data_IF_175530654467
#
_entry.id   IF_175530654467
#
_cell.length_a   1.000
_cell.length_b   1.000
_cell.length_c   1.000
_cell.angle_alpha   90.00
_cell.angle_beta   90.00
_cell.angle_gamma   90.00
#
_symmetry.space_group_name_H-M   'P 1'
#
loop_
_entity.id
_entity.type
_entity.pdbx_description
1 polymer ?
#
# COMPACT_ATOMS: atom_id res chain seq x y z
N UNK A 1 -20.16 4.28 -3.63
CA UNK A 1 -19.14 5.47 -3.46
C UNK A 1 -19.06 5.76 -4.81
N UNK A 2 -18.55 6.94 -5.58
CA UNK A 2 -18.07 6.97 -7.10
C UNK A 2 -16.65 7.23 -7.21
N UNK A 3 -15.92 7.06 -6.05
CA UNK A 3 -14.62 7.13 -6.18
C UNK A 3 -13.93 5.84 -6.46
N UNK A 4 -12.86 6.16 -7.40
CA UNK A 4 -12.19 5.12 -7.50
C UNK A 4 -10.54 5.21 -7.69
N UNK A 5 -10.32 4.65 -6.77
CA UNK A 5 -8.73 5.16 -6.99
C UNK A 5 -7.63 4.50 -7.87
N UNK A 6 -7.91 4.07 -8.80
CA UNK A 6 -7.69 3.77 -10.02
C UNK A 6 -7.18 4.87 -10.56
N UNK A 7 -8.24 6.37 -10.73
CA UNK A 7 -8.04 7.46 -11.73
C UNK A 7 -6.97 8.08 -10.92
N UNK A 8 -6.17 7.85 -10.08
CA UNK A 8 -5.44 8.93 -9.18
C UNK A 8 -3.88 7.53 -8.22
N UNK A 9 -4.04 6.38 -9.35
CA UNK A 9 -2.87 5.89 -8.49
C UNK A 9 -1.39 5.92 -8.73
N UNK A 10 -1.05 6.30 -7.66
CA UNK A 10 0.81 6.85 -7.86
C UNK A 10 1.00 8.37 -8.27
N UNK A 11 0.26 8.84 -8.20
CA UNK A 11 0.04 10.66 -8.28
C UNK A 11 0.86 11.43 -6.68
N UNK A 12 0.97 12.40 -6.80
CA UNK A 12 1.80 13.07 -5.63
C UNK A 12 1.60 12.27 -4.31
N UNK A 13 0.14 12.30 -4.16
CA UNK A 13 -0.45 12.36 -2.83
C UNK A 13 0.24 11.14 -2.65
N UNK A 14 0.10 9.80 -3.00
CA UNK A 14 0.42 8.80 -2.73
C UNK A 14 1.53 8.98 -2.99
N UNK A 15 2.50 9.00 -3.57
CA UNK A 15 3.59 9.18 -3.43
C UNK A 15 4.09 9.68 -2.18
N UNK A 16 3.67 10.88 -1.16
CA UNK A 16 3.57 11.33 0.17
C UNK A 16 3.59 10.20 0.92
N UNK A 17 2.09 9.74 0.53
CA UNK A 17 1.34 8.43 2.01
C UNK A 17 2.03 7.64 1.89
N UNK A 18 2.70 7.07 0.82
CA UNK A 18 3.47 6.15 0.57
C UNK A 18 4.66 5.79 0.72
N UNK A 19 5.46 7.02 0.92
CA UNK A 19 6.54 7.26 1.72
C UNK A 19 6.39 7.14 2.92
N UNK A 20 6.07 8.16 3.70
CA UNK A 20 5.61 8.01 5.21
C UNK A 20 5.29 6.70 5.26
N UNK A 21 4.05 5.88 4.91
CA UNK A 21 4.22 4.78 5.53
C UNK A 21 5.04 3.43 5.18
N UNK A 22 6.06 3.82 4.70
CA UNK A 22 7.10 2.72 4.70
C UNK A 22 8.09 3.16 5.88
N UNK A 23 8.35 4.50 6.04
CA UNK A 23 9.14 4.96 6.81
C UNK A 23 8.52 4.68 8.29
N UNK A 24 7.32 4.37 8.80
CA UNK A 24 7.09 4.07 10.03
C UNK A 24 6.55 2.42 10.25
N UNK A 25 6.63 1.69 9.05
CA UNK A 25 7.26 0.62 9.17
C UNK A 25 8.62 -0.16 9.38
N UNK A 26 9.24 0.77 8.68
CA UNK A 26 11.00 0.25 8.88
C UNK A 26 11.29 1.00 10.44
N UNK A 27 10.95 1.93 10.80
CA UNK A 27 10.68 2.32 12.34
C UNK A 27 10.20 1.36 13.40
N UNK A 28 8.96 0.37 12.87
CA UNK A 28 8.34 0.00 14.09
C UNK A 28 9.08 -1.44 14.07
N UNK A 29 9.70 -2.15 12.68
CA UNK A 29 10.91 -3.23 12.57
C UNK A 29 11.90 -3.08 13.37
N UNK A 30 12.23 -1.81 13.84
CA UNK A 30 12.94 -2.10 15.03
C UNK A 30 13.15 -2.20 16.22
N UNK A 31 11.60 -3.35 16.49
CA UNK A 31 11.36 -3.77 18.15
C UNK A 31 11.40 -5.24 17.51
N UNK A 32 11.99 -6.48 17.62
CA UNK A 32 11.70 -7.67 17.66
C UNK A 32 10.52 -8.24 18.43
N UNK A 33 9.43 -7.39 18.02
CA UNK A 33 8.27 -8.48 18.36
C UNK A 33 7.05 -7.37 17.36
N UNK A 34 6.08 -8.67 17.16
CA UNK A 34 5.50 -8.35 16.00
C UNK A 34 4.30 -7.04 16.10
N UNK A 35 4.08 -6.32 14.87
CA UNK A 35 3.49 -5.46 14.61
C UNK A 35 1.99 -6.05 14.04
N UNK A 36 0.70 -5.11 14.06
CA UNK A 36 -0.59 -5.21 12.96
C UNK A 36 -0.89 -3.75 12.73
N UNK A 37 -0.42 -4.03 10.68
CA UNK A 37 -1.16 -3.17 10.43
C UNK A 37 -2.88 -2.80 9.62
N UNK A 38 -3.52 -1.74 9.88
CA UNK A 38 -4.53 -1.74 10.28
C UNK A 38 -5.22 -0.58 8.53
N UNK A 39 -4.90 -1.19 7.82
CA UNK A 39 -5.64 -0.13 6.61
C UNK A 39 -7.43 -0.08 6.40
N UNK A 40 -7.99 0.95 6.76
CA UNK A 40 -8.86 1.33 7.15
C UNK A 40 -9.58 1.57 5.54
N UNK A 41 -9.43 1.88 4.26
CA UNK A 41 -9.10 2.16 3.39
C UNK A 41 -8.54 1.38 2.02
N UNK A 42 -8.13 0.41 2.44
CA UNK A 42 -7.46 -0.30 1.38
C UNK A 42 -7.20 -0.42 -0.09
N UNK A 43 -8.42 0.06 -0.36
CA UNK A 43 -9.21 0.06 -1.98
C UNK A 43 -8.32 -1.58 -2.65
N UNK A 44 -7.70 -1.49 -4.07
CA UNK A 44 -8.07 -3.15 -4.57
C UNK A 44 -6.10 -3.18 -4.26
N UNK A 45 -5.52 -2.96 -3.18
CA UNK A 45 -4.15 -3.73 -3.50
C UNK A 45 -2.86 -2.89 -4.49
N UNK A 46 -3.30 -3.92 -5.53
CA UNK A 46 -2.56 -2.91 -6.36
C UNK A 46 -2.96 -2.24 -8.22
N UNK A 47 -2.82 -1.15 -8.77
CA UNK A 47 -3.26 -0.91 -9.78
C UNK A 47 -2.78 -1.15 -10.87
N UNK A 48 -3.22 -0.87 -12.17
CA UNK A 48 -2.23 -1.48 -13.35
C UNK A 48 -2.66 0.16 -13.92
N UNK A 49 -1.28 0.83 -14.28
CA UNK A 49 -0.92 2.21 -15.22
C UNK A 49 -1.86 2.35 -15.94
N UNK A 50 -1.70 0.94 -16.92
CA UNK A 50 -1.96 1.53 -18.52
C UNK A 50 -3.96 0.84 -18.63
N UNK A 51 -4.19 0.79 -17.62
CA UNK A 51 -5.30 0.83 -17.80
C UNK A 51 -6.51 2.02 -18.18
N UNK A 52 -7.70 2.30 -18.77
CA UNK A 52 -7.90 3.08 -19.20
C UNK A 52 -8.22 4.26 -18.26
N UNK A 53 -8.49 4.10 -16.69
CA UNK A 53 -8.81 4.70 -16.08
C UNK A 53 -7.58 5.24 -15.43
N UNK A 54 -6.45 4.77 -15.40
CA UNK A 54 -5.13 5.34 -14.82
C UNK A 54 -4.69 6.52 -16.03
N UNK A 55 -4.54 6.04 -17.55
CA UNK A 55 -4.83 7.05 -18.66
C UNK A 55 -5.54 8.13 -18.59
N UNK A 56 -6.93 7.67 -18.39
CA UNK A 56 -7.91 9.00 -18.76
C UNK A 56 -7.24 10.12 -17.92
N UNK A 57 -6.33 10.16 -16.61
CA UNK A 57 -6.27 11.15 -16.15
C UNK A 57 -4.42 11.83 -16.08
N UNK A 58 -3.68 10.19 -16.31
CA UNK A 58 -2.26 10.39 -16.23
C UNK A 58 -1.30 10.73 -15.10
N UNK A 59 -2.22 11.16 -13.90
CA UNK A 59 -1.57 11.91 -12.66
C UNK A 59 -0.51 10.81 -11.94
N UNK A 60 -0.35 9.57 -12.43
CA UNK A 60 1.14 8.93 -11.71
C UNK A 60 2.24 9.56 -12.65
N UNK A 61 2.32 10.03 -13.67
CA UNK A 61 3.55 10.38 -14.63
C UNK A 61 3.65 11.76 -14.01
N UNK A 62 3.05 12.41 -13.04
CA UNK A 62 3.59 13.87 -11.96
C UNK A 62 3.91 13.91 -10.98
N UNK A 63 3.42 11.80 -10.76
CA UNK A 63 3.95 11.64 -9.23
C UNK A 63 4.90 10.59 -9.22
N UNK A 64 4.68 9.36 -9.40
CA UNK A 64 5.73 7.96 -9.16
C UNK A 64 6.97 7.93 -10.71
N UNK A 65 5.89 8.54 -11.09
CA UNK A 65 6.69 8.25 -12.55
C UNK A 65 7.88 9.39 -12.87
N UNK A 66 7.81 10.48 -11.86
CA UNK A 66 9.37 11.27 -12.05
C UNK A 66 9.99 10.68 -10.74
N UNK A 67 9.84 9.86 -10.00
CA UNK A 67 10.49 9.69 -9.21
C UNK A 67 11.31 8.00 -9.33
N UNK A 68 10.11 7.34 -9.97
CA UNK A 68 11.17 6.15 -10.02
C UNK A 68 12.82 5.53 -10.59
N UNK A 69 13.41 6.21 -11.42
CA UNK A 69 14.56 6.67 -11.99
C UNK A 69 15.25 8.02 -11.96
N UNK A 70 14.57 8.57 -11.26
CA UNK A 70 15.32 10.22 -10.97
C UNK A 70 16.69 9.87 -9.81
N UNK A 71 17.75 10.67 -10.41
CA UNK A 71 18.81 10.43 -9.13
C UNK A 71 18.90 11.39 -8.18
N UNK A 72 19.13 10.82 -6.94
CA UNK A 72 18.99 11.46 -5.62
C UNK A 72 20.14 11.50 -4.54
N UNK A 73 20.26 12.65 -4.20
CA UNK A 73 21.75 12.46 -3.40
C UNK A 73 21.37 11.43 -2.28
N UNK A 74 22.65 10.50 -1.78
CA UNK A 74 22.05 9.29 -1.05
C UNK A 74 21.77 9.06 0.15
N UNK A 75 21.59 10.55 1.30
CA UNK A 75 20.20 10.61 2.23
C UNK A 75 19.13 10.23 1.76
N UNK A 76 18.55 10.72 0.64
CA UNK A 76 17.10 11.18 -0.14
C UNK A 76 17.38 9.49 -0.71
N UNK A 77 17.87 9.23 -1.16
CA UNK A 77 17.79 7.55 -1.92
C UNK A 77 17.47 6.46 -0.86
N UNK A 78 18.45 6.75 0.56
CA UNK A 78 18.27 5.79 1.33
C UNK A 78 16.72 6.06 2.06
N UNK A 79 16.46 7.29 2.01
CA UNK A 79 14.99 7.76 2.91
C UNK A 79 13.72 6.90 1.70
N UNK A 80 14.03 7.14 -0.04
CA UNK A 80 12.91 6.35 -0.76
C UNK A 80 13.30 4.89 -0.65
N UNK A 81 14.27 4.38 -0.44
CA UNK A 81 14.37 2.75 -0.64
C UNK A 81 13.50 2.15 -0.95
N UNK A 82 12.82 1.72 1.01
CA UNK A 82 11.95 0.81 1.06
C UNK A 82 10.33 1.28 0.28
N UNK A 83 10.64 1.96 -0.04
CA UNK A 83 9.28 2.72 -1.31
C UNK A 83 9.70 2.58 -2.30
N UNK A 84 10.76 2.73 -3.36
CA UNK A 84 10.94 2.39 -4.71
C UNK A 84 11.40 1.36 -5.17
N UNK A 85 12.03 0.37 -3.85
CA UNK A 85 12.03 -1.03 -4.09
C UNK A 85 11.04 -1.89 -3.99
N UNK A 86 9.66 -1.38 -3.31
CA UNK A 86 8.67 -2.07 -3.28
C UNK A 86 8.25 -2.27 -4.51
N UNK A 87 8.03 -0.74 -5.68
CA UNK A 87 7.95 -0.80 -6.77
C UNK A 87 8.32 -1.23 -7.71
N UNK A 88 9.82 -1.43 -7.96
CA UNK A 88 10.66 -2.15 -8.77
C UNK A 88 10.32 -3.56 -8.45
N UNK A 89 9.99 -4.06 -7.36
CA UNK A 89 9.95 -5.60 -7.19
C UNK A 89 8.70 -6.26 -8.06
N UNK A 90 7.62 -5.21 -8.36
CA UNK A 90 6.01 -5.29 -9.08
C UNK A 90 6.30 -4.46 -10.70
N UNK A 91 7.34 -5.13 -11.01
CA UNK A 91 7.82 -3.79 -12.44
C UNK A 91 9.59 -4.41 -12.63
N UNK A 92 9.45 -5.72 -12.69
CA UNK A 92 11.16 -6.20 -13.07
C UNK A 92 11.59 -6.14 -14.17
N UNK A 93 10.84 -5.85 -15.46
CA UNK A 93 10.65 -5.64 -16.72
C UNK A 93 11.54 -4.36 -16.79
N UNK A 94 11.33 -3.58 -15.57
CA UNK A 94 11.59 -1.77 -16.02
C UNK A 94 10.22 -0.91 -16.35
N UNK A 95 10.29 -0.15 -16.19
CA UNK A 95 9.20 1.22 -16.49
C UNK A 95 8.42 0.77 -15.21
N UNK A 96 6.83 1.76 -14.97
CA UNK A 96 5.78 1.19 -14.13
C UNK A 96 4.26 1.43 -14.94
N UNK A 97 4.18 -0.10 -15.16
CA UNK A 97 3.13 -0.51 -15.38
C UNK A 97 1.90 -1.25 -13.69
N UNK A 98 2.80 -1.10 -12.69
CA UNK A 98 1.98 -1.96 -12.05
C UNK A 98 2.32 -1.24 -10.62
N UNK A 99 1.71 -0.37 -10.17
CA UNK A 99 1.34 0.90 -9.30
C UNK A 99 0.94 -0.18 -7.76
N UNK A 100 1.89 -0.34 -6.61
CA UNK A 100 1.34 -0.88 -4.51
C UNK A 100 0.45 -0.30 -4.37
N UNK A 101 -0.83 -0.15 -4.32
CA UNK A 101 -1.69 0.13 -3.18
C UNK A 101 -0.98 -0.02 -1.10
N UNK A 102 -1.26 1.13 -0.54
CA UNK A 102 -0.81 0.67 1.09
C UNK A 102 -0.81 -0.88 1.80
N UNK A 103 -1.77 -1.55 1.47
CA UNK A 103 -1.84 -3.49 1.77
C UNK A 103 -0.62 -3.54 1.24
N UNK A 104 -1.02 -3.38 -0.41
CA UNK A 104 0.44 -4.36 -0.83
C UNK A 104 1.64 -3.89 -0.17
N UNK A 105 1.95 -2.63 -0.25
CA UNK A 105 3.41 -1.83 0.21
C UNK A 105 3.43 -2.51 1.92
N UNK A 106 2.48 -2.12 2.32
CA UNK A 106 2.42 -3.23 3.73
C UNK A 106 3.17 -4.34 3.60
N UNK A 107 2.36 -4.85 3.27
CA UNK A 107 2.80 -6.17 2.71
C UNK A 107 4.19 -6.86 2.54
N UNK A 108 4.36 -5.91 1.87
CA UNK A 108 6.16 -6.14 0.90
C UNK A 108 6.97 -6.18 2.72
N UNK A 109 6.80 -5.05 3.21
CA UNK A 109 7.61 -5.00 4.28
C UNK A 109 7.26 -5.61 5.59
N UNK A 110 6.44 -6.17 5.74
CA UNK A 110 6.06 -6.56 6.74
C UNK A 110 6.78 -8.02 6.78
N UNK A 111 7.49 -8.36 8.57
CA UNK A 111 8.16 -9.73 8.30
C UNK A 111 7.06 -10.98 8.71
N UNK A 112 7.49 -12.14 8.96
CA UNK A 112 6.71 -13.49 8.89
C UNK A 112 5.83 -13.29 10.74
N UNK A 113 6.02 -12.41 11.25
CA UNK A 113 5.50 -12.48 12.47
C UNK A 113 4.00 -11.48 12.61
N UNK A 114 4.66 -10.37 11.70
CA UNK A 114 3.30 -9.17 10.82
C UNK A 114 2.33 -9.74 10.58
N UNK A 115 1.48 -8.96 10.42
CA UNK A 115 -0.04 -8.69 10.20
C UNK A 115 -1.14 -7.76 9.84
N UNK A 116 -1.42 -7.74 8.68
CA UNK A 116 -2.22 -7.31 7.75
C UNK A 116 -4.17 -7.41 8.31
N UNK A 117 -4.18 -6.32 8.63
CA UNK A 117 -5.96 -6.34 8.55
C UNK A 117 -6.27 -4.95 7.24
N UNK A 118 -6.93 -5.26 6.00
CA UNK A 118 -7.25 -4.12 5.13
C UNK A 118 -8.25 -4.15 4.42
N UNK A 119 -8.93 -3.11 5.00
CA UNK A 119 -10.52 -2.94 5.04
C UNK A 119 -11.15 -1.99 3.53
N UNK A 120 -12.26 -2.31 3.48
CA UNK A 120 -12.62 -1.85 2.05
C UNK A 120 -14.31 -1.75 2.10
N UNK A 121 -15.09 -0.89 2.07
CA UNK A 121 -16.19 -0.67 2.36
C UNK A 121 -17.00 -1.14 0.93
N UNK A 122 -16.41 -1.01 -0.44
CA UNK A 122 -16.65 -0.93 -1.80
C UNK A 122 -16.60 -2.74 -2.30
N UNK A 123 -17.83 -3.30 -2.35
CA UNK A 123 -18.01 -4.70 -2.23
C UNK A 123 -17.09 -5.25 -3.48
N UNK A 124 -17.24 -4.65 -4.55
CA UNK A 124 -16.41 -4.99 -5.85
C UNK A 124 -14.73 -4.94 -5.41
N UNK A 125 -14.70 -4.11 -4.81
CA UNK A 125 -13.15 -3.47 -4.41
C UNK A 125 -12.68 -4.44 -3.44
N UNK A 126 -13.31 -5.00 -2.56
CA UNK A 126 -12.99 -5.48 -1.37
C UNK A 126 -13.11 -7.45 -2.16
N UNK A 127 -13.92 -7.58 -2.97
CA UNK A 127 -13.91 -8.64 -3.85
C UNK A 127 -12.39 -8.95 -4.36
N UNK A 128 -11.85 -8.08 -5.72
CA UNK A 128 -10.86 -7.73 -5.92
C UNK A 128 -9.46 -7.89 -5.03
N UNK A 129 -9.76 -7.33 -3.68
CA UNK A 129 -8.49 -7.28 -2.45
C UNK A 129 -8.18 -8.90 -1.99
N UNK A 130 -9.42 -9.46 -1.87
CA UNK A 130 -9.75 -10.91 -1.69
C UNK A 130 -8.88 -11.66 -2.14
N UNK A 131 -9.60 -11.45 -4.10
CA UNK A 131 -8.79 -12.31 -5.25
C UNK A 131 -6.92 -11.98 -4.51
N UNK A 132 -6.63 -10.75 -5.04
CA UNK A 132 -5.20 -10.42 -5.07
C UNK A 132 -4.44 -11.24 -3.26
N UNK A 133 -5.18 -10.85 -2.27
CA UNK A 133 -4.63 -11.34 -1.37
C UNK A 133 -4.71 -13.09 -0.70
N UNK A 134 -5.34 -13.76 -1.69
CA UNK A 134 -5.98 -15.32 -1.76
C UNK A 134 -4.63 -15.92 -1.17
N UNK A 135 -4.92 -16.36 -0.55
CA UNK A 135 -3.53 -17.54 0.39
C UNK A 135 -2.67 -17.10 1.27
N UNK A 136 -2.26 -15.74 1.43
CA UNK A 136 -1.82 -15.03 1.99
C UNK A 136 -2.35 -14.88 3.59
N UNK A 137 -1.54 -16.05 4.36
CA UNK A 137 -2.28 -16.02 5.88
C UNK A 137 -2.10 -14.91 6.67
N UNK A 138 -0.82 -13.68 6.45
CA UNK A 138 -0.48 -12.79 7.14
C UNK A 138 -1.74 -11.53 6.86
N UNK A 139 -2.32 -11.73 5.40
CA UNK A 139 -3.53 -10.68 5.34
C UNK A 139 -5.10 -11.20 5.53
N UNK A 140 -5.54 -10.76 6.18
CA UNK A 140 -7.40 -10.51 6.02
C UNK A 140 -7.79 -9.59 6.02
N UNK A 141 -8.35 -9.92 4.82
CA UNK A 141 -9.95 -8.75 3.97
C UNK A 141 -10.70 -8.51 4.47
N UNK A 142 -11.60 -7.59 4.65
CA UNK A 142 -12.81 -7.61 5.29
C UNK A 142 -13.46 -6.15 4.53
N UNK A 143 -15.00 -6.59 4.52
CA UNK A 143 -15.88 -5.38 3.66
C UNK A 143 -16.36 -5.20 4.57
N UNK A 144 -16.16 -4.06 5.22
CA UNK A 144 -17.08 -2.97 6.34
C UNK A 144 -16.23 -2.14 6.05
N UNK A 145 -17.13 -0.86 6.63
CA UNK A 145 -17.01 0.74 6.60
C UNK A 145 -15.78 0.76 7.46
N UNK A 146 -14.62 0.89 7.15
CA UNK A 146 -13.53 1.43 8.39
C UNK A 146 -13.39 1.82 9.14
N UNK A 147 -14.53 3.48 9.66
CA UNK A 147 -14.52 3.15 10.84
C UNK A 147 -15.11 2.72 11.66
N UNK A 148 -16.09 2.12 11.15
CA UNK A 148 -16.59 0.63 12.12
C UNK A 148 -15.71 -0.34 12.81
N UNK A 149 -14.46 -0.56 11.81
CA UNK A 149 -13.22 -1.37 11.76
C UNK A 149 -12.67 -1.01 13.20
N UNK A 150 -12.61 0.03 13.55
CA UNK A 150 -11.68 0.53 14.47
C UNK A 150 -11.94 0.21 15.64
N UNK A 151 -13.10 -0.08 16.30
CA UNK A 151 -13.70 -0.18 16.89
C UNK A 151 -13.53 -1.92 17.79
N UNK A 152 -13.39 -2.58 16.77
CA UNK A 152 -13.49 -4.21 16.51
C UNK A 152 -12.13 -4.93 16.35
N UNK A 153 -11.40 -4.04 16.15
CA UNK A 153 -9.60 -4.39 16.07
C UNK A 153 -8.68 -3.28 16.45
N UNK A 154 -8.73 -3.14 17.14
CA UNK A 154 -8.48 -2.17 18.20
C UNK A 154 -8.66 -2.33 20.01
N UNK A 155 -7.32 -2.78 20.91
CA UNK A 155 -6.25 -3.15 20.08
C UNK A 155 -5.92 -4.50 20.05
N UNK A 156 -4.81 -4.61 19.05
CA UNK A 156 -4.63 -5.37 18.45
C UNK A 156 -3.70 -6.65 18.91
N UNK A 157 -3.70 -7.62 18.96
CA UNK A 157 -3.08 -8.97 19.85
C UNK A 157 -1.65 -8.96 19.97
N UNK A 158 -1.25 -7.78 19.47
CA UNK A 158 0.16 -7.89 18.80
C UNK A 158 0.79 -6.75 19.93
N UNK A 159 -0.17 -5.79 20.45
CA UNK A 159 -0.07 -4.87 21.48
C UNK A 159 0.65 -3.50 20.56
N UNK A 160 0.83 -3.44 19.60
CA UNK A 160 1.49 -2.79 18.45
C UNK A 160 1.28 -2.89 17.23
N UNK A 161 1.32 -1.67 16.40
CA UNK A 161 0.28 -1.06 15.33
C UNK A 161 0.23 -0.06 14.93
N UNK A 162 0.29 0.00 13.39
CA UNK A 162 -0.04 1.04 12.50
C UNK A 162 -1.45 1.11 11.91
N UNK A 163 -2.01 1.74 12.30
CA UNK A 163 -3.13 2.65 11.57
C UNK A 163 -3.64 3.55 10.63
#
# INVERSE_FOLDING_TARGET
MNYRHAYHAGNFADVVKHVVLTRLLEYLKQKDKAFRVVDTHAGIGRYDLSSAEAQKTGEWQGGIGRLIDAPFAAPVAALLAPYLETIRSLNPEGGIQKYPGSPLIARHLMRKQDRLTAIELHPKDAARLRTFFAGDFQARIIELDGWLALGAHLPPKEKRGLV
#
